data_IF_510092853860
#
_entry.id   IF_510092853860
#
_cell.length_a   1.000
_cell.length_b   1.000
_cell.length_c   1.000
_cell.angle_alpha   90.00
_cell.angle_beta   90.00
_cell.angle_gamma   90.00
#
_symmetry.space_group_name_H-M   'P 1'
#
loop_
_entity.id
_entity.type
_entity.pdbx_description
1 polymer ?
#
# COMPACT_ATOMS: atom_id res chain seq x y z
N UNK A 1 -41.39 19.17 -25.52
CA UNK A 1 -40.04 18.64 -24.58
C UNK A 1 -39.78 20.02 -24.06
N UNK A 2 -39.39 19.57 -22.56
CA UNK A 2 -39.01 20.65 -21.64
C UNK A 2 -37.25 20.55 -21.47
N UNK A 3 -36.67 21.36 -22.21
CA UNK A 3 -35.21 21.93 -22.39
C UNK A 3 -34.41 21.41 -20.79
N UNK A 4 -33.02 20.91 -21.25
CA UNK A 4 -32.76 20.12 -20.64
C UNK A 4 -31.77 21.13 -19.50
N UNK A 5 -32.07 22.45 -20.03
CA UNK A 5 -31.67 23.57 -18.56
C UNK A 5 -32.55 24.09 -18.21
N UNK A 6 -34.22 24.01 -18.82
CA UNK A 6 -35.25 24.24 -17.41
C UNK A 6 -35.56 23.15 -16.37
N UNK A 7 -35.07 22.22 -16.59
CA UNK A 7 -35.51 21.06 -15.94
C UNK A 7 -34.61 21.00 -14.85
N UNK A 8 -33.11 21.30 -15.07
CA UNK A 8 -31.89 21.82 -14.22
C UNK A 8 -32.50 22.54 -12.91
N UNK A 9 -32.78 23.71 -13.49
CA UNK A 9 -33.20 24.97 -12.76
C UNK A 9 -34.89 24.82 -12.10
N UNK A 10 -35.34 23.88 -12.36
CA UNK A 10 -36.31 23.17 -11.82
C UNK A 10 -36.15 22.73 -10.54
N UNK A 11 -34.75 21.59 -10.94
CA UNK A 11 -34.04 20.45 -9.42
C UNK A 11 -33.77 21.47 -8.44
N UNK A 12 -33.02 22.20 -8.74
CA UNK A 12 -31.98 23.26 -8.14
C UNK A 12 -33.25 23.72 -7.37
N UNK A 13 -34.31 24.45 -7.82
CA UNK A 13 -35.49 25.58 -6.68
C UNK A 13 -36.33 24.35 -5.93
N UNK A 14 -36.42 23.00 -6.35
CA UNK A 14 -36.98 22.03 -5.61
C UNK A 14 -36.21 22.06 -4.44
N UNK A 15 -34.53 21.27 -4.51
CA UNK A 15 -33.98 21.24 -3.50
C UNK A 15 -33.96 21.90 -2.78
N UNK A 16 -33.96 23.50 -3.06
CA UNK A 16 -34.15 24.99 -1.72
C UNK A 16 -35.12 24.70 -1.17
N UNK A 17 -36.66 24.40 -1.15
CA UNK A 17 -37.75 24.62 -0.52
C UNK A 17 -37.41 23.43 0.36
N UNK A 18 -36.82 22.44 0.72
CA UNK A 18 -36.80 21.56 1.72
C UNK A 18 -35.26 21.75 2.16
N UNK A 19 -34.75 22.66 2.74
CA UNK A 19 -33.42 23.18 3.20
C UNK A 19 -32.19 21.77 4.29
N UNK A 20 -33.18 21.50 4.96
CA UNK A 20 -32.96 20.45 5.81
C UNK A 20 -32.51 19.32 5.45
N UNK A 21 -33.70 18.93 5.02
CA UNK A 21 -33.38 17.41 4.27
C UNK A 21 -32.79 17.03 3.06
N UNK A 22 -32.93 18.36 2.32
CA UNK A 22 -31.73 18.23 1.00
C UNK A 22 -30.02 18.27 1.49
N UNK A 23 -30.27 18.98 2.64
CA UNK A 23 -28.72 19.00 3.23
C UNK A 23 -28.62 18.03 3.95
N UNK A 24 -28.81 17.17 4.55
CA UNK A 24 -28.87 16.04 5.42
C UNK A 24 -28.49 14.84 4.41
N UNK A 25 -29.53 14.76 2.86
CA UNK A 25 -29.01 13.86 1.95
C UNK A 25 -27.78 14.21 1.21
N UNK A 26 -27.28 15.68 0.73
CA UNK A 26 -26.59 15.55 0.36
C UNK A 26 -25.03 15.83 1.06
N UNK A 27 -25.02 15.51 2.50
CA UNK A 27 -24.24 15.41 3.50
C UNK A 27 -23.73 13.91 3.78
N UNK A 28 -25.05 12.78 3.57
CA UNK A 28 -24.87 11.56 3.71
C UNK A 28 -23.77 10.95 2.51
N UNK A 29 -24.48 11.49 1.34
CA UNK A 29 -23.81 10.88 -0.12
C UNK A 29 -22.38 11.59 -0.06
N UNK A 30 -22.00 12.69 0.52
CA UNK A 30 -20.97 13.95 0.19
C UNK A 30 -19.84 12.89 1.40
N UNK A 31 -20.48 12.37 2.72
CA UNK A 31 -19.34 12.05 3.74
C UNK A 31 -18.83 10.30 3.24
N UNK A 32 -20.04 10.04 2.50
CA UNK A 32 -19.96 8.56 1.86
C UNK A 32 -18.89 8.33 0.83
N UNK A 33 -18.85 9.47 0.17
CA UNK A 33 -17.81 9.60 -0.97
C UNK A 33 -16.42 10.46 -0.64
N UNK A 34 -16.65 10.85 -0.09
CA UNK A 34 -15.15 11.69 0.91
C UNK A 34 -14.40 10.47 1.51
N UNK A 35 -14.61 9.44 2.28
CA UNK A 35 -14.25 8.37 3.21
C UNK A 35 -13.89 7.43 1.58
N UNK A 36 -14.04 6.99 0.48
CA UNK A 36 -14.40 5.97 0.00
C UNK A 36 -12.57 7.03 -1.12
N UNK A 37 -13.04 8.20 -1.24
CA UNK A 37 -11.77 8.97 -2.17
C UNK A 37 -10.45 9.04 -0.95
N UNK A 38 -10.80 9.37 -0.13
CA UNK A 38 -9.41 9.23 0.85
C UNK A 38 -8.43 7.78 1.17
N UNK A 39 -9.89 7.13 1.21
CA UNK A 39 -8.66 5.66 1.41
C UNK A 39 -8.28 5.19 0.12
N UNK A 40 -8.99 5.40 -0.76
CA UNK A 40 -8.05 4.36 -2.46
C UNK A 40 -6.91 5.49 -2.12
N UNK A 41 -6.81 7.13 -2.74
CA UNK A 41 -6.31 7.54 -2.17
C UNK A 41 -4.87 7.59 -1.06
N UNK A 42 -5.19 7.46 0.02
CA UNK A 42 -4.04 6.87 0.68
C UNK A 42 -3.14 5.15 0.42
N UNK A 43 -4.20 4.37 -0.01
CA UNK A 43 -4.13 3.21 -0.51
C UNK A 43 -3.01 2.93 -1.81
N UNK A 44 -3.56 3.53 -2.58
CA UNK A 44 -2.47 4.13 -4.09
C UNK A 44 -1.12 4.67 -3.59
N UNK A 45 -1.12 5.90 -2.59
CA UNK A 45 0.19 6.19 -2.26
C UNK A 45 0.73 5.31 -1.53
N UNK A 46 0.62 4.74 -0.46
CA UNK A 46 1.06 3.91 0.61
C UNK A 46 1.44 2.53 -1.11
N UNK A 47 0.96 2.28 -2.01
CA UNK A 47 1.25 1.52 -2.96
C UNK A 47 2.45 1.78 -3.59
N UNK A 48 2.06 3.05 -4.53
CA UNK A 48 3.60 3.86 -5.10
C UNK A 48 4.93 3.98 -3.91
N UNK A 49 4.38 4.48 -3.14
CA UNK A 49 5.15 4.55 -2.20
C UNK A 49 6.41 3.59 -1.80
N UNK A 50 5.28 2.30 -1.54
CA UNK A 50 6.49 1.07 -1.19
C UNK A 50 7.10 0.65 -2.44
N UNK A 51 6.38 0.77 -3.59
CA UNK A 51 7.21 0.30 -5.05
C UNK A 51 7.98 1.38 -5.50
N UNK A 52 8.43 2.55 -4.83
CA UNK A 52 9.81 3.17 -4.92
C UNK A 52 10.36 3.03 -4.23
N UNK A 53 9.87 3.05 -2.59
CA UNK A 53 11.04 1.81 -1.48
C UNK A 53 11.74 0.85 -2.53
N UNK A 54 11.66 -0.03 -2.79
CA UNK A 54 12.03 -1.66 -3.70
C UNK A 54 12.71 -1.19 -4.66
N UNK A 55 11.89 -0.64 -5.68
CA UNK A 55 12.78 0.06 -6.87
C UNK A 55 14.10 0.38 -6.70
N UNK A 56 14.66 1.52 -5.89
CA UNK A 56 15.30 1.79 -5.42
C UNK A 56 16.62 0.88 -5.20
N UNK A 57 16.16 -0.97 -4.90
CA UNK A 57 17.02 -1.69 -4.60
C UNK A 57 17.39 -2.56 -6.11
N UNK A 58 16.51 -2.40 -6.90
CA UNK A 58 16.20 -3.12 -8.05
C UNK A 58 15.72 -4.07 -8.11
N UNK A 59 14.92 -4.59 -9.08
CA UNK A 59 13.46 -4.77 -9.37
C UNK A 59 13.24 -6.63 -8.98
N UNK A 60 14.27 -6.82 -9.02
CA UNK A 60 14.98 -8.53 -9.04
C UNK A 60 15.58 -9.38 -7.78
N UNK A 61 15.04 -8.79 -6.85
CA UNK A 61 15.19 -9.61 -5.51
C UNK A 61 14.42 -10.53 -5.02
N UNK A 62 14.86 -12.18 -4.50
CA UNK A 62 14.48 -13.28 -3.72
C UNK A 62 15.11 -13.45 -3.13
N UNK A 63 14.37 -13.39 -1.59
CA UNK A 63 14.90 -13.96 -0.33
C UNK A 63 14.40 -14.98 -0.08
N UNK A 64 15.89 -15.51 0.73
CA UNK A 64 15.49 -17.22 0.97
C UNK A 64 15.69 -17.09 2.75
N UNK A 65 14.61 -17.26 3.37
CA UNK A 65 14.56 -17.31 4.81
C UNK A 65 14.18 -19.07 5.24
N UNK A 66 14.94 -19.52 6.13
CA UNK A 66 14.76 -20.88 6.61
C UNK A 66 13.52 -20.77 7.14
N UNK A 67 12.77 -22.17 7.09
CA UNK A 67 11.85 -22.92 7.71
C UNK A 67 10.58 -22.40 6.65
N UNK A 68 9.53 -22.99 6.95
CA UNK A 68 8.06 -22.68 6.40
C UNK A 68 7.12 -21.86 6.96
N UNK A 69 6.70 -21.05 6.19
CA UNK A 69 5.51 -19.61 6.40
C UNK A 69 4.27 -20.87 6.28
N UNK A 70 3.89 -21.61 5.73
CA UNK A 70 2.61 -22.27 5.82
C UNK A 70 2.98 -23.42 6.26
N UNK A 71 1.58 -23.48 7.49
CA UNK A 71 1.04 -24.91 7.83
C UNK A 71 1.15 -26.01 7.09
N UNK A 72 1.58 -27.11 7.13
CA UNK A 72 1.68 -27.99 6.17
C UNK A 72 1.29 -29.55 7.57
N UNK A 73 0.27 -30.08 6.94
CA UNK A 73 -0.02 -31.76 8.23
C UNK A 73 1.32 -32.06 8.81
N UNK A 74 0.64 -33.23 9.75
CA UNK A 74 1.73 -33.90 10.73
C UNK A 74 3.02 -34.26 9.80
N UNK A 75 4.32 -33.99 10.89
CA UNK A 75 5.64 -34.68 10.36
C UNK A 75 5.64 -35.77 9.80
N UNK A 76 5.97 -36.09 8.96
CA UNK A 76 5.80 -37.36 8.33
C UNK A 76 7.01 -38.83 9.02
N UNK A 77 7.54 -38.30 10.09
CA UNK A 77 7.93 -39.20 11.14
C UNK A 77 8.18 -39.23 12.48
N UNK A 78 7.44 -38.02 13.20
CA UNK A 78 7.31 -37.98 14.77
C UNK A 78 8.45 -37.08 15.13
N UNK A 79 9.91 -36.93 14.46
CA UNK A 79 10.85 -36.22 15.04
C UNK A 79 10.52 -34.87 14.76
N UNK A 80 11.03 -33.44 16.00
CA UNK A 80 10.38 -32.28 15.99
C UNK A 80 11.32 -31.62 14.71
N UNK A 81 10.55 -31.28 13.64
CA UNK A 81 10.98 -30.61 12.74
C UNK A 81 12.23 -29.65 12.92
N UNK A 82 13.03 -29.55 13.42
CA UNK A 82 14.19 -28.06 13.50
C UNK A 82 14.47 -28.06 12.19
N UNK A 83 14.13 -26.43 11.98
CA UNK A 83 14.23 -26.12 10.79
C UNK A 83 15.59 -26.09 10.43
N UNK A 84 16.10 -26.58 9.27
CA UNK A 84 18.03 -26.42 8.98
C UNK A 84 18.37 -25.14 8.98
N UNK A 85 19.36 -24.71 9.75
CA UNK A 85 19.88 -23.24 9.18
C UNK A 85 20.38 -22.85 7.90
N UNK A 86 20.28 -22.21 7.03
CA UNK A 86 20.88 -21.70 6.06
C UNK A 86 22.46 -21.35 6.16
N UNK A 87 23.19 -22.07 5.06
CA UNK A 87 24.70 -22.22 5.61
C UNK A 87 25.00 -21.15 4.63
N UNK A 88 26.05 -20.51 4.64
CA UNK A 88 27.73 -19.38 4.00
C UNK A 88 27.62 -20.18 2.73
N UNK A 89 27.41 -21.62 2.89
CA UNK A 89 27.56 -22.96 1.72
C UNK A 89 26.61 -22.61 0.70
N UNK A 90 25.59 -22.43 1.48
CA UNK A 90 24.13 -22.96 0.85
C UNK A 90 24.05 -21.24 -0.16
N UNK A 91 24.56 -20.04 0.24
CA UNK A 91 24.45 -18.86 -0.11
C UNK A 91 25.61 -19.11 -1.22
N UNK A 92 26.80 -19.76 -1.09
CA UNK A 92 28.08 -19.85 -2.29
C UNK A 92 27.17 -20.89 -3.34
N UNK A 93 26.37 -21.72 -3.07
CA UNK A 93 26.16 -22.71 -4.19
C UNK A 93 24.97 -21.85 -4.85
N UNK A 94 24.04 -20.98 -3.80
CA UNK A 94 23.09 -20.12 -4.96
C UNK A 94 23.84 -19.28 -5.94
N UNK A 95 25.23 -18.53 -5.31
CA UNK A 95 25.78 -17.50 -6.19
C UNK A 95 26.20 -18.07 -7.54
N UNK A 96 26.16 -19.32 -8.08
CA UNK A 96 26.81 -20.22 -9.42
C UNK A 96 25.60 -20.71 -10.12
N UNK A 97 24.41 -20.49 -9.68
CA UNK A 97 23.63 -20.32 -10.40
C UNK A 97 23.28 -19.73 -12.12
N UNK A 98 23.07 -19.84 -12.86
CA UNK A 98 22.11 -19.26 -13.94
C UNK A 98 21.63 -18.55 -13.25
N UNK A 99 21.71 -16.98 -14.02
CA UNK A 99 20.78 -15.82 -14.04
C UNK A 99 20.94 -15.28 -13.17
N UNK A 100 21.24 -15.55 -11.84
CA UNK A 100 22.18 -14.89 -11.07
C UNK A 100 22.86 -14.11 -10.87
N UNK A 101 23.09 -12.56 -10.87
CA UNK A 101 23.68 -11.29 -11.27
C UNK A 101 24.58 -10.97 -9.62
N UNK A 102 23.87 -11.25 -8.75
CA UNK A 102 24.76 -10.96 -7.30
C UNK A 102 23.80 -11.64 -5.97
N UNK A 103 24.74 -12.42 -5.01
CA UNK A 103 23.68 -13.14 -3.67
C UNK A 103 24.89 -12.79 -2.21
N UNK A 104 23.37 -11.94 -1.74
CA UNK A 104 24.02 -11.55 -0.45
C UNK A 104 23.52 -12.66 0.89
N UNK A 105 24.52 -13.54 1.71
CA UNK A 105 24.56 -13.59 3.20
C UNK A 105 23.70 -12.88 3.81
N UNK A 106 22.65 -12.46 4.78
CA UNK A 106 22.42 -11.72 5.68
C UNK A 106 22.02 -12.08 6.86
N UNK A 107 22.99 -11.68 8.25
CA UNK A 107 22.47 -12.02 9.43
C UNK A 107 22.78 -10.36 10.07
N UNK A 108 21.24 -10.08 10.77
CA UNK A 108 21.70 -8.85 11.82
C UNK A 108 21.26 -9.14 12.79
N UNK A 109 21.38 -7.79 13.85
CA UNK A 109 21.18 -7.60 15.04
C UNK A 109 21.19 -6.39 15.47
N UNK A 110 20.92 -6.36 16.63
CA UNK A 110 21.25 -5.14 17.47
C UNK A 110 22.49 -4.99 18.54
N UNK A 111 23.38 -4.36 17.95
CA UNK A 111 24.69 -4.41 18.92
C UNK A 111 25.25 -2.62 18.94
N UNK A 112 25.97 -2.68 20.33
CA UNK A 112 26.89 -1.74 20.72
C UNK A 112 27.83 -1.47 19.57
N UNK A 113 27.76 -0.18 19.01
CA UNK A 113 29.22 -0.06 18.17
C UNK A 113 29.95 1.08 19.07
N UNK A 114 31.09 1.01 19.21
CA UNK A 114 32.27 1.85 20.39
C UNK A 114 34.07 2.43 19.23
N UNK A 115 33.68 3.65 19.05
CA UNK A 115 34.84 3.80 18.70
C UNK A 115 35.12 5.13 18.83
N UNK A 116 36.14 5.53 18.89
CA UNK A 116 36.48 6.65 19.25
C UNK A 116 36.31 7.96 20.60
N UNK A 117 36.27 6.78 21.51
CA UNK A 117 35.01 7.27 22.79
C UNK A 117 34.29 7.53 22.99
N UNK A 118 33.55 7.50 22.09
CA UNK A 118 32.03 7.28 21.59
C UNK A 118 31.20 5.49 21.58
N UNK A 119 30.00 5.57 21.84
CA UNK A 119 29.57 4.38 22.00
C UNK A 119 27.75 4.65 21.57
N UNK A 120 27.51 3.85 20.43
CA UNK A 120 26.22 4.06 19.56
C UNK A 120 25.57 2.24 19.60
N UNK A 121 24.04 2.43 20.06
CA UNK A 121 23.44 0.82 19.82
C UNK A 121 22.61 1.06 18.81
N UNK A 122 23.31 -0.16 17.83
CA UNK A 122 22.33 -0.15 16.19
C UNK A 122 22.38 -0.79 16.06
N UNK A 123 21.69 -1.08 14.52
CA UNK A 123 21.43 -2.60 13.75
C UNK A 123 23.00 -2.62 13.08
N UNK A 124 23.10 -4.02 13.12
CA UNK A 124 24.84 -4.57 12.54
C UNK A 124 24.47 -5.73 11.74
N UNK A 125 24.57 -5.49 10.41
CA UNK A 125 24.64 -6.53 9.59
C UNK A 125 25.86 -7.06 9.26
N UNK A 126 25.63 -8.55 9.12
CA UNK A 126 26.20 -9.45 8.55
C UNK A 126 26.05 -9.93 7.20
N UNK A 127 27.43 -9.43 5.94
CA UNK A 127 26.62 -9.57 4.81
C UNK A 127 27.78 -9.80 3.96
N UNK A 128 27.85 -10.20 2.50
CA UNK A 128 28.74 -10.61 1.96
C UNK A 128 29.11 -9.41 0.83
N UNK A 129 30.51 -9.86 -0.14
CA UNK A 129 31.24 -8.78 -0.55
C UNK A 129 30.09 -8.18 -1.52
N UNK A 130 28.89 -8.71 -2.31
CA UNK A 130 28.77 -8.66 -3.41
C UNK A 130 26.93 -7.55 -3.13
N UNK A 131 26.80 -7.01 -1.96
CA UNK A 131 26.08 -6.45 -1.38
C UNK A 131 25.99 -4.95 -1.71
N UNK A 132 26.74 -4.67 -2.25
CA UNK A 132 26.76 -3.19 -2.98
C UNK A 132 26.00 -3.45 -4.24
N UNK A 133 26.48 -4.70 -4.79
CA UNK A 133 25.81 -4.48 -6.09
C UNK A 133 24.11 -4.97 -5.96
N UNK A 134 23.65 -6.36 -5.11
CA UNK A 134 22.35 -6.22 -4.80
C UNK A 134 21.59 -5.28 -4.44
N UNK A 135 22.20 -4.74 -3.55
CA UNK A 135 21.15 -3.68 -3.09
C UNK A 135 21.55 -1.95 -3.68
N UNK A 136 22.51 -1.60 -4.57
CA UNK A 136 22.54 -0.68 -5.37
C UNK A 136 23.36 0.82 -4.55
N UNK A 137 23.77 0.25 -3.72
CA UNK A 137 23.92 1.03 -2.68
C UNK A 137 26.04 1.71 -3.28
N UNK A 138 26.23 2.81 -2.73
CA UNK A 138 27.73 3.28 -3.07
C UNK A 138 28.80 3.74 -1.70
N UNK A 139 29.86 3.37 -2.21
CA UNK A 139 30.46 3.84 -1.21
C UNK A 139 30.93 5.54 -0.92
N UNK A 140 31.18 5.83 -0.01
CA UNK A 140 31.21 7.11 -0.17
C UNK A 140 33.22 7.32 0.30
N UNK A 141 33.99 6.46 1.03
CA UNK A 141 35.09 6.83 1.14
C UNK A 141 35.85 5.37 1.20
N UNK A 142 36.68 4.51 0.97
CA UNK A 142 38.05 3.73 1.54
C UNK A 142 36.84 2.19 0.37
N UNK A 143 36.84 1.20 0.75
CA UNK A 143 36.46 -0.36 0.15
C UNK A 143 35.22 -0.86 1.17
N UNK A 144 34.54 -1.43 0.39
CA UNK A 144 33.75 -2.71 0.75
C UNK A 144 34.23 -3.78 1.54
N UNK A 145 33.47 -4.64 1.91
CA UNK A 145 33.84 -5.80 2.04
C UNK A 145 34.67 -6.75 1.09
N UNK A 146 36.39 -7.24 1.25
CA UNK A 146 36.70 -8.27 0.51
C UNK A 146 36.18 -9.42 -0.31
N UNK A 147 36.19 -9.30 -1.24
CA UNK A 147 35.94 -11.01 -1.85
C UNK A 147 36.49 -12.41 -0.54
N UNK A 148 36.17 -12.91 0.39
CA UNK A 148 37.10 -13.65 0.95
C UNK A 148 35.81 -14.91 1.64
N UNK A 149 37.12 -15.77 0.78
CA UNK A 149 36.12 -17.47 0.54
C UNK A 149 36.13 -18.24 2.22
N UNK A 150 36.41 -17.68 2.91
CA UNK A 150 36.93 -18.48 4.58
C UNK A 150 36.05 -18.16 5.24
N UNK A 151 35.55 -19.27 6.34
CA UNK A 151 34.94 -18.85 7.40
C UNK A 151 35.80 -18.21 8.58
N UNK A 152 36.62 -17.49 8.29
CA UNK A 152 38.13 -16.89 8.89
C UNK A 152 37.94 -15.53 8.12
N UNK A 153 36.92 -15.12 8.12
CA UNK A 153 36.98 -13.59 6.89
C UNK A 153 37.56 -12.61 8.25
N UNK A 154 38.22 -11.41 7.69
CA UNK A 154 38.72 -10.73 8.42
C UNK A 154 37.76 -9.69 9.19
N UNK A 155 38.14 -9.38 10.32
CA UNK A 155 37.06 -8.61 11.07
C UNK A 155 37.66 -6.66 10.97
N UNK A 156 36.68 -6.61 9.59
CA UNK A 156 36.31 -5.95 8.96
C UNK A 156 35.53 -5.41 9.23
N UNK A 157 34.67 -3.97 9.35
CA UNK A 157 33.61 -3.27 9.12
C UNK A 157 33.73 -2.07 8.41
N UNK A 158 32.26 -1.63 7.62
CA UNK A 158 31.98 -0.47 6.43
C UNK A 158 30.84 -0.07 7.36
N UNK A 159 30.98 0.90 7.48
CA UNK A 159 29.91 2.54 8.57
C UNK A 159 29.45 2.88 7.65
N UNK A 160 28.03 3.12 7.56
CA UNK A 160 26.90 3.86 7.03
C UNK A 160 27.26 5.42 7.65
N UNK A 161 26.77 6.62 6.72
CA UNK A 161 27.46 7.65 6.67
C UNK A 161 26.63 8.46 8.16
N UNK A 162 25.91 7.96 8.69
CA UNK A 162 25.21 8.84 10.09
C UNK A 162 26.03 7.56 11.53
N UNK A 163 26.08 6.39 11.47
CA UNK A 163 27.07 5.82 12.58
C UNK A 163 28.44 6.63 12.12
N UNK A 164 29.00 6.73 10.96
CA UNK A 164 30.38 7.44 10.87
C UNK A 164 30.37 8.88 11.46
N UNK A 165 29.63 9.34 11.39
CA UNK A 165 29.11 10.97 12.16
C UNK A 165 29.34 11.10 13.49
N UNK A 166 28.59 10.21 14.02
CA UNK A 166 27.72 9.87 15.43
C UNK A 166 29.16 9.34 15.70
N UNK A 167 29.91 8.59 15.81
CA UNK A 167 31.33 7.79 16.09
C UNK A 167 32.45 8.65 16.14
N UNK A 168 32.39 9.27 14.54
CA UNK A 168 33.73 10.24 14.63
C UNK A 168 33.89 11.58 14.02
N UNK A 169 32.87 11.80 14.16
CA UNK A 169 32.38 13.35 13.64
C UNK A 169 32.93 13.82 12.23
N UNK A 170 33.51 14.72 11.90
CA UNK A 170 34.40 14.84 10.09
C UNK A 170 35.62 14.23 10.69
N UNK A 171 36.43 13.71 11.64
CA UNK A 171 37.71 12.59 11.60
C UNK A 171 37.61 11.46 10.20
N UNK A 172 38.84 11.22 10.14
CA UNK A 172 38.76 10.37 8.83
C UNK A 172 38.44 8.68 9.53
N UNK A 173 37.63 7.87 9.25
CA UNK A 173 37.07 6.69 10.45
C UNK A 173 38.36 5.75 9.46
N UNK A 174 38.82 5.90 8.25
CA UNK A 174 39.52 4.73 7.54
C UNK A 174 40.84 3.95 8.28
N UNK A 175 41.00 2.79 8.73
CA UNK A 175 42.00 2.08 9.74
C UNK A 175 42.09 2.06 11.17
N UNK A 176 40.72 3.24 11.70
CA UNK A 176 40.72 2.82 13.06
C UNK A 176 39.87 1.91 13.55
N UNK A 177 40.19 1.73 14.40
CA UNK A 177 39.35 0.17 15.21
C UNK A 177 38.38 0.16 16.16
N UNK A 178 37.16 -0.66 15.32
CA UNK A 178 35.55 -0.22 15.96
C UNK A 178 35.14 -1.39 17.40
N UNK A 179 35.01 -1.17 18.23
CA UNK A 179 34.94 -2.55 18.58
C UNK A 179 32.94 -2.83 18.33
N UNK A 180 32.68 -3.52 18.19
CA UNK A 180 31.49 -3.88 17.97
C UNK A 180 30.65 -5.73 18.68
N UNK A 181 29.91 -5.18 19.50
CA UNK A 181 29.68 -5.90 20.65
C UNK A 181 30.62 -6.40 21.24
N UNK A 182 30.90 -7.35 21.32
CA UNK A 182 32.44 -8.11 22.25
C UNK A 182 33.68 -7.84 21.16
N UNK A 183 33.64 -7.75 19.88
CA UNK A 183 34.65 -8.22 19.04
C UNK A 183 35.31 -6.62 17.93
N UNK A 184 36.50 -6.94 18.00
CA UNK A 184 37.48 -5.54 17.67
C UNK A 184 37.31 -5.69 15.62
N UNK A 185 37.16 -4.60 15.11
CA UNK A 185 36.88 -4.33 13.80
C UNK A 185 37.67 -3.17 13.63
N UNK A 186 38.64 -3.10 11.72
CA UNK A 186 39.06 -2.42 11.47
C UNK A 186 38.22 -1.96 10.37
N UNK A 187 37.79 -0.56 10.42
CA UNK A 187 36.70 0.42 9.18
C UNK A 187 37.80 0.29 8.11
N UNK A 188 37.14 -0.02 7.15
CA UNK A 188 38.15 -0.19 5.27
C UNK A 188 36.91 0.96 4.63
N UNK A 189 35.42 1.17 5.05
CA UNK A 189 34.95 2.19 4.48
C UNK A 189 33.75 2.70 4.75
N UNK A 190 33.37 3.73 4.31
CA UNK A 190 31.91 4.44 4.98
C UNK A 190 31.01 4.71 3.65
N UNK A 191 30.03 3.88 3.75
CA UNK A 191 28.61 4.22 2.77
C UNK A 191 28.51 5.96 2.14
N UNK A 192 28.04 6.13 1.16
CA UNK A 192 27.00 7.11 0.90
C UNK A 192 25.76 6.95 1.54
N UNK A 193 25.18 8.52 1.63
CA UNK A 193 24.05 8.37 2.55
C UNK A 193 23.07 7.80 1.96
N UNK A 194 21.72 7.05 2.39
CA UNK A 194 20.84 6.72 1.32
C UNK A 194 19.08 6.70 2.14
N UNK A 195 19.67 7.12 3.70
CA UNK A 195 18.10 7.46 4.48
C UNK A 195 17.65 6.19 4.73
N UNK A 196 16.52 6.16 5.26
CA UNK A 196 16.12 4.99 6.07
C UNK A 196 14.98 4.70 5.18
N UNK A 197 14.89 3.04 5.19
CA UNK A 197 13.71 2.63 3.92
C UNK A 197 12.92 1.44 5.01
N UNK A 198 11.66 1.55 4.73
CA UNK A 198 10.46 1.13 5.23
C UNK A 198 10.55 0.36 7.05
N UNK A 199 11.21 1.75 7.68
CA UNK A 199 11.61 2.14 8.70
C UNK A 199 13.33 1.73 9.23
N UNK A 200 13.56 1.04 8.43
CA UNK A 200 15.23 0.30 8.75
C UNK A 200 16.37 1.94 8.16
N UNK A 201 17.04 2.14 9.26
CA UNK A 201 18.03 3.15 8.89
C UNK A 201 19.50 2.52 8.48
N UNK A 202 19.27 2.90 7.47
CA UNK A 202 21.06 2.63 6.30
C UNK A 202 22.15 3.14 6.75
N UNK A 203 21.69 4.55 6.81
CA UNK A 203 22.79 5.63 7.58
C UNK A 203 23.51 5.15 9.25
N UNK A 204 22.66 4.62 9.97
CA UNK A 204 23.36 4.64 10.97
C UNK A 204 23.11 2.32 11.16
N UNK A 205 23.93 2.16 10.32
CA UNK A 205 24.34 0.94 10.57
C UNK A 205 25.52 0.54 9.98
N UNK A 206 26.20 -0.68 10.96
CA UNK A 206 27.37 -1.40 10.59
C UNK A 206 27.66 -2.46 9.77
N UNK A 207 28.04 -2.47 8.84
CA UNK A 207 28.24 -3.77 7.76
C UNK A 207 29.78 -4.50 8.06
N UNK A 208 29.23 -5.47 8.58
CA UNK A 208 30.52 -6.59 8.73
C UNK A 208 30.61 -7.62 8.05
N UNK A 209 31.68 -9.13 7.45
CA UNK A 209 31.58 -10.01 7.05
C UNK A 209 30.64 -11.20 7.16
N UNK A 210 29.28 -11.66 7.17
CA UNK A 210 28.71 -12.79 7.62
C UNK A 210 29.28 -13.87 8.83
N UNK A 211 30.39 -14.36 8.08
CA UNK A 211 30.87 -15.37 9.06
C UNK A 211 31.03 -14.75 10.59
N UNK A 212 31.57 -13.56 10.87
CA UNK A 212 32.21 -12.53 11.83
C UNK A 212 30.13 -12.14 12.69
N UNK A 213 29.44 -12.25 11.89
CA UNK A 213 28.17 -11.76 12.75
C UNK A 213 27.91 -12.84 13.17
N UNK A 214 28.16 -13.84 12.21
CA UNK A 214 27.52 -15.90 13.33
C UNK A 214 28.12 -15.96 14.41
N UNK A 215 29.37 -15.75 14.35
CA UNK A 215 30.23 -15.13 15.66
C UNK A 215 29.68 -14.56 16.70
N UNK A 216 29.51 -13.36 16.12
CA UNK A 216 29.06 -12.61 17.23
C UNK A 216 27.69 -12.59 18.16
N UNK A 217 27.04 -13.03 17.26
CA UNK A 217 25.60 -13.31 17.80
C UNK A 217 25.67 -14.98 17.89
N UNK A 218 26.97 -15.68 18.31
CA UNK A 218 26.44 -17.22 18.22
C UNK A 218 25.21 -17.85 17.76
N UNK A 219 25.45 -17.41 16.14
CA UNK A 219 24.31 -18.71 15.71
C UNK A 219 24.82 -19.15 14.70
N UNK A 220 24.08 -20.74 14.34
CA UNK A 220 24.70 -21.49 14.05
C UNK A 220 24.20 -21.12 12.23
N UNK A 221 23.91 -20.59 11.30
CA UNK A 221 23.33 -20.31 10.74
C UNK A 221 22.45 -18.76 10.48
N UNK A 222 22.46 -18.73 8.90
CA UNK A 222 22.06 -17.50 8.42
C UNK A 222 20.04 -16.94 8.49
N UNK A 223 19.88 -15.53 8.70
CA UNK A 223 18.71 -15.33 8.68
C UNK A 223 18.23 -15.70 7.53
N UNK A 224 18.91 -14.90 6.47
CA UNK A 224 18.43 -14.75 5.35
C UNK A 224 19.57 -14.86 3.82
N UNK A 225 18.89 -15.12 2.89
CA UNK A 225 19.94 -14.97 1.95
C UNK A 225 19.31 -14.34 0.31
N UNK A 226 19.98 -13.13 0.05
CA UNK A 226 19.46 -12.32 -0.60
C UNK A 226 19.92 -12.54 -1.78
N UNK A 227 19.12 -13.47 -3.07
CA UNK A 227 19.41 -13.45 -4.58
C UNK A 227 19.29 -12.33 -5.34
N UNK A 228 20.08 -12.01 -6.20
CA UNK A 228 19.56 -10.76 -7.44
C UNK A 228 19.62 -11.34 -8.96
N UNK A 229 18.56 -11.53 -9.78
CA UNK A 229 18.56 -11.76 -10.97
C UNK A 229 18.91 -11.00 -11.98
N UNK A 230 19.52 -11.34 -13.46
CA UNK A 230 19.38 -10.26 -14.52
C UNK A 230 17.79 -10.02 -14.40
N UNK A 231 18.14 -8.75 -15.29
CA UNK A 231 17.09 -8.11 -15.78
C UNK A 231 16.60 -8.75 -17.18
N UNK A 232 15.14 -8.74 -16.80
CA UNK A 232 14.24 -9.22 -18.34
C UNK A 232 14.29 -11.16 -17.79
N UNK A 233 14.93 -11.74 -16.97
CA UNK A 233 14.32 -13.04 -16.88
C UNK A 233 13.42 -13.21 -15.93
N UNK A 234 12.02 -14.05 -15.98
CA UNK A 234 11.34 -14.01 -14.92
C UNK A 234 11.74 -14.62 -13.72
N UNK A 235 11.50 -13.96 -12.64
CA UNK A 235 11.41 -14.81 -11.18
C UNK A 235 11.37 -16.36 -11.24
N UNK A 236 9.90 -16.55 -11.66
CA UNK A 236 9.76 -18.11 -11.47
C UNK A 236 10.85 -19.07 -11.67
N UNK A 237 11.70 -18.81 -13.07
CA UNK A 237 12.87 -19.43 -13.38
C UNK A 237 14.10 -19.79 -12.36
N UNK A 238 14.21 -18.85 -12.13
CA UNK A 238 15.62 -19.06 -10.99
C UNK A 238 14.65 -18.76 -9.75
N UNK A 239 13.63 -18.53 -8.93
CA UNK A 239 13.24 -19.29 -8.17
C UNK A 239 12.74 -20.75 -7.99
N UNK A 240 12.56 -21.22 -8.97
CA UNK A 240 12.21 -22.62 -9.60
C UNK A 240 14.11 -23.71 -10.03
N UNK A 241 14.94 -22.92 -10.17
CA UNK A 241 16.55 -23.30 -9.97
C UNK A 241 16.91 -23.36 -8.32
N UNK A 242 16.61 -22.06 -7.77
CA UNK A 242 17.05 -22.15 -6.35
C UNK A 242 16.43 -23.13 -5.32
N UNK A 243 15.02 -23.31 -5.69
CA UNK A 243 14.71 -24.53 -5.19
C UNK A 243 14.80 -26.06 -5.16
N UNK A 244 15.32 -26.19 -6.90
CA UNK A 244 15.86 -27.32 -7.29
C UNK A 244 17.38 -27.80 -6.15
N UNK A 245 18.23 -26.58 -6.43
CA UNK A 245 19.55 -26.66 -5.34
C UNK A 245 19.20 -26.79 -4.05
N UNK A 246 18.87 -25.98 -3.51
CA UNK A 246 18.45 -25.83 -1.97
C UNK A 246 17.38 -27.45 -1.82
N UNK A 247 16.54 -27.77 -2.36
CA UNK A 247 16.22 -29.22 -1.59
C UNK A 247 16.95 -30.33 -2.08
N UNK A 248 18.35 -30.33 -2.99
CA UNK A 248 18.95 -31.11 -3.35
C UNK A 248 19.80 -31.26 -2.33
N UNK A 249 20.71 -30.13 -1.67
CA UNK A 249 21.74 -30.18 -0.43
C UNK A 249 21.03 -30.45 0.65
N UNK A 250 19.64 -30.37 1.03
CA UNK A 250 19.07 -29.98 2.08
C UNK A 250 18.18 -31.78 2.58
N UNK A 251 17.75 -32.43 1.03
CA UNK A 251 16.69 -33.72 1.02
C UNK A 251 15.72 -33.36 1.57
N UNK A 252 15.11 -31.59 1.99
CA UNK A 252 14.37 -31.43 2.12
C UNK A 252 13.41 -29.96 1.68
N UNK A 253 12.50 -29.67 1.70
CA UNK A 253 12.17 -28.16 1.38
C UNK A 253 12.08 -27.47 2.53
N UNK A 254 12.96 -26.98 3.17
CA UNK A 254 13.01 -26.45 4.80
C UNK A 254 13.28 -24.70 4.47
N UNK A 255 13.06 -24.07 3.78
CA UNK A 255 13.28 -23.15 3.56
C UNK A 255 11.66 -22.58 2.71
N UNK A 256 11.59 -21.06 2.66
CA UNK A 256 10.54 -20.17 1.84
C UNK A 256 11.57 -19.28 0.91
N UNK A 257 10.95 -19.20 -0.50
CA UNK A 257 11.18 -18.34 -1.41
C UNK A 257 10.58 -17.10 -1.23
N UNK A 258 10.52 -16.04 -1.35
CA UNK A 258 9.88 -14.80 -1.32
C UNK A 258 10.31 -14.10 -2.01
N UNK A 259 9.87 -13.59 -3.48
CA UNK A 259 9.49 -12.94 -4.29
C UNK A 259 9.32 -11.47 -4.02
N UNK A 260 9.91 -10.46 -4.74
CA UNK A 260 9.20 -8.71 -4.91
C UNK A 260 8.41 -8.90 -4.70
N UNK A 261 7.76 -9.51 -5.67
CA UNK A 261 5.73 -9.80 -6.35
C UNK A 261 5.78 -10.37 -5.66
N UNK A 262 5.91 -11.53 -4.92
CA UNK A 262 4.71 -12.07 -3.59
C UNK A 262 4.63 -11.03 -2.41
N UNK A 263 5.74 -10.15 -2.18
CA UNK A 263 5.73 -9.11 -1.58
C UNK A 263 4.35 -8.01 -1.84
N UNK A 264 4.98 -7.32 -3.18
CA UNK A 264 4.13 -6.70 -3.19
C UNK A 264 2.72 -6.93 -3.70
N UNK A 265 1.96 -8.37 -4.20
CA UNK A 265 1.22 -9.03 -3.98
C UNK A 265 0.14 -9.21 -2.62
N UNK A 266 0.77 -9.30 -1.90
CA UNK A 266 0.13 -9.25 0.19
C UNK A 266 0.32 -7.79 0.35
N UNK A 267 0.78 -7.16 0.11
CA UNK A 267 0.34 -5.60 0.16
C UNK A 267 -0.95 -5.00 -0.49
N UNK A 268 -0.59 -5.55 -1.29
CA UNK A 268 -2.10 -5.05 -2.67
C UNK A 268 -3.14 -5.98 -1.72
N UNK A 269 -3.21 -7.03 -1.41
CA UNK A 269 -4.17 -7.83 -0.94
C UNK A 269 -4.63 -6.80 0.44
N UNK A 270 -3.73 -6.68 1.17
CA UNK A 270 -4.09 -6.23 2.32
C UNK A 270 -4.91 -4.86 2.18
N UNK A 271 -4.47 -3.86 1.32
CA UNK A 271 -4.98 -2.53 1.10
C UNK A 271 -6.62 -2.30 0.25
N UNK A 272 -6.45 -4.09 -0.32
CA UNK A 272 -7.86 -4.10 -1.00
C UNK A 272 -8.77 -4.14 -0.30
N UNK A 273 -8.41 -5.50 1.00
CA UNK A 273 -9.23 -5.32 2.50
C UNK A 273 -9.57 -4.62 2.82
N UNK A 274 -8.98 -3.77 3.00
CA UNK A 274 -9.26 -2.36 3.73
C UNK A 274 -10.23 -1.60 2.69
N UNK A 275 -9.49 -1.32 1.96
CA UNK A 275 -10.55 -0.69 0.73
C UNK A 275 -12.11 -1.62 0.10
N UNK A 276 -12.22 -2.75 0.34
CA UNK A 276 -13.43 -3.36 0.60
C UNK A 276 -13.86 -2.83 2.03
N UNK A 277 -13.42 -2.56 3.00
CA UNK A 277 -13.81 -2.53 4.68
C UNK A 277 -14.81 -1.31 4.62
N UNK A 278 -13.91 -0.41 4.02
CA UNK A 278 -14.29 1.17 4.07
C UNK A 278 -15.35 1.30 3.06
N UNK A 279 -15.10 0.64 1.57
CA UNK A 279 -16.02 0.67 0.56
C UNK A 279 -17.45 0.12 1.31
N UNK A 280 -17.34 -0.75 1.88
CA UNK A 280 -18.25 -1.04 2.43
C UNK A 280 -19.45 -0.17 3.45
N UNK A 281 -18.26 0.10 4.02
CA UNK A 281 -18.84 1.78 5.48
C UNK A 281 -19.43 3.18 4.24
N UNK A 282 -18.30 3.25 3.42
CA UNK A 282 -18.88 4.39 2.70
C UNK A 282 -20.23 3.52 1.52
N UNK A 283 -20.74 2.80 1.24
CA UNK A 283 -21.60 1.92 0.83
C UNK A 283 -22.89 1.91 1.81
N UNK A 284 -22.15 1.88 3.30
CA UNK A 284 -23.78 2.13 4.16
C UNK A 284 -23.94 3.35 4.06
N UNK A 285 -23.05 4.44 4.14
CA UNK A 285 -23.41 5.75 4.08
C UNK A 285 -24.31 6.67 2.76
N UNK A 286 -23.79 5.79 1.48
CA UNK A 286 -24.45 5.93 0.35
C UNK A 286 -26.11 5.49 -0.17
N UNK A 287 -25.89 4.46 0.96
CA UNK A 287 -27.48 3.85 1.37
C UNK A 287 -28.54 4.58 2.22
N UNK A 288 -27.55 5.37 2.94
CA UNK A 288 -28.62 6.78 4.16
C UNK A 288 -28.59 7.25 2.77
N UNK A 289 -27.90 7.77 2.15
CA UNK A 289 -28.09 9.07 1.38
C UNK A 289 -29.38 8.55 0.27
N UNK A 290 -29.29 7.36 -0.60
CA UNK A 290 -30.42 6.69 -0.84
C UNK A 290 -31.89 6.88 -0.10
N UNK A 291 -31.56 6.31 0.58
CA UNK A 291 -32.88 6.26 1.84
C UNK A 291 -33.49 7.92 1.88
N UNK A 292 -32.49 9.00 1.93
CA UNK A 292 -32.98 10.64 1.75
C UNK A 292 -33.57 10.55 0.64
N UNK A 293 -32.60 10.30 -0.54
CA UNK A 293 -33.34 10.65 -1.73
C UNK A 293 -34.76 10.17 -1.54
N UNK A 294 -35.12 9.05 -1.49
CA UNK A 294 -36.30 8.32 -1.45
C UNK A 294 -37.85 9.10 -0.88
N UNK A 295 -37.00 9.35 0.52
CA UNK A 295 -38.12 10.32 1.58
C UNK A 295 -38.08 11.44 0.84
N UNK A 296 -37.23 12.47 -0.07
CA UNK A 296 -37.27 13.81 -0.52
C UNK A 296 -38.26 13.67 -1.72
N UNK A 297 -38.03 12.62 -2.53
CA UNK A 297 -38.33 12.71 -3.32
C UNK A 297 -40.41 11.94 -3.05
N UNK A 298 -40.32 11.38 -2.40
CA UNK A 298 -41.85 11.22 -1.85
C UNK A 298 -42.68 12.19 -1.72
N UNK A 299 -41.85 12.79 -0.46
CA UNK A 299 -42.42 13.85 -0.24
C UNK A 299 -43.02 15.04 -1.04
N UNK A 300 -41.59 15.27 -1.90
CA UNK A 300 -42.16 16.19 -3.16
C UNK A 300 -43.20 15.86 -3.80
N UNK A 301 -43.57 14.66 -4.33
CA UNK A 301 -44.41 14.16 -5.22
C UNK A 301 -45.69 14.43 -4.54
N UNK A 302 -45.87 13.72 -2.74
CA UNK A 302 -47.16 14.11 -2.76
C UNK A 302 -47.49 15.68 -2.36
N UNK A 303 -46.57 16.83 -1.79
CA UNK A 303 -46.75 18.00 -2.35
C UNK A 303 -47.05 18.61 -3.06
N UNK A 304 -46.41 18.13 -4.82
CA UNK A 304 -47.07 18.46 -6.20
C UNK A 304 -48.18 17.53 -6.49
N UNK A 305 -49.02 17.13 -5.98
CA UNK A 305 -50.04 15.70 -6.39
C UNK A 305 -50.68 16.97 -7.35
N UNK A 306 -51.01 18.08 -7.40
CA UNK A 306 -51.99 18.50 -7.72
C UNK A 306 -52.05 19.23 -9.09
N UNK A 307 -50.58 19.72 -9.26
CA UNK A 307 -49.30 20.08 -10.08
C UNK A 307 -48.99 18.64 -11.21
N UNK A 308 -48.70 17.88 -10.86
CA UNK A 308 -48.87 16.52 -11.42
C UNK A 308 -49.95 16.08 -12.16
N UNK A 309 -51.01 16.03 -11.43
CA UNK A 309 -52.61 16.00 -11.85
C UNK A 309 -52.78 16.74 -13.16
N UNK A 310 -52.54 18.21 -12.99
CA UNK A 310 -52.98 18.80 -13.97
C UNK A 310 -51.84 19.00 -15.20
N UNK A 311 -51.05 18.37 -15.30
CA UNK A 311 -49.57 18.04 -16.26
C UNK A 311 -50.36 16.89 -16.72
N UNK A 312 -50.78 15.83 -16.34
CA UNK A 312 -51.33 14.47 -16.98
C UNK A 312 -52.67 14.87 -17.61
N UNK A 313 -53.79 15.67 -16.88
CA UNK A 313 -54.60 15.79 -17.45
C UNK A 313 -54.61 16.55 -18.60
N UNK A 314 -53.57 17.77 -18.68
CA UNK A 314 -52.96 18.09 -19.92
C UNK A 314 -51.93 17.56 -21.37
N UNK A 315 -51.88 16.02 -20.99
CA UNK A 315 -51.42 14.78 -21.86
C UNK A 315 -49.93 14.72 -21.82
N UNK A 316 -49.65 15.30 -20.54
CA UNK A 316 -47.88 14.83 -20.46
C UNK A 316 -47.79 13.68 -20.40
N UNK A 317 -46.76 13.27 -21.18
CA UNK A 317 -46.73 11.48 -21.26
C UNK A 317 -45.78 10.90 -19.75
N UNK A 318 -46.16 9.64 -19.55
CA UNK A 318 -45.45 9.28 -18.26
C UNK A 318 -43.98 9.30 -18.30
N UNK A 319 -43.39 9.08 -19.10
CA UNK A 319 -41.79 9.31 -19.30
C UNK A 319 -41.07 10.46 -19.06
N UNK A 320 -42.16 11.92 -19.22
CA UNK A 320 -41.69 12.79 -18.92
C UNK A 320 -41.97 13.32 -17.63
N UNK A 321 -42.85 12.85 -16.68
CA UNK A 321 -43.18 13.37 -15.34
C UNK A 321 -42.01 12.06 -14.90
N UNK A 322 -41.92 10.79 -15.48
CA UNK A 322 -40.73 10.07 -14.66
C UNK A 322 -39.01 10.90 -15.15
N UNK A 323 -39.10 11.28 -16.32
CA UNK A 323 -37.72 11.92 -16.56
C UNK A 323 -37.43 13.15 -15.86
N UNK A 324 -38.54 13.83 -15.00
CA UNK A 324 -38.71 15.04 -14.18
C UNK A 324 -37.57 15.15 -13.03
N UNK A 325 -38.34 13.83 -12.54
CA UNK A 325 -38.43 13.48 -10.95
C UNK A 325 -36.56 12.79 -10.38
N UNK A 326 -36.76 11.60 -11.99
CA UNK A 326 -35.47 11.05 -12.09
C UNK A 326 -34.10 12.03 -12.43
N UNK A 327 -34.38 13.07 -12.80
CA UNK A 327 -33.46 14.18 -13.37
C UNK A 327 -33.10 15.24 -12.04
N UNK A 328 -34.24 15.30 -10.70
CA UNK A 328 -34.42 15.94 -9.56
C UNK A 328 -33.00 15.08 -8.89
N UNK A 329 -33.23 13.95 -8.53
CA UNK A 329 -32.76 12.54 -7.86
C UNK A 329 -31.40 12.74 -8.55
N UNK A 330 -31.10 12.40 -9.84
CA UNK A 330 -29.70 12.93 -10.08
C UNK A 330 -28.94 13.50 -10.14
N UNK A 331 -29.74 14.99 -10.33
CA UNK A 331 -29.00 16.61 -9.44
C UNK A 331 -28.63 16.28 -8.34
N UNK A 332 -29.56 16.00 -7.05
CA UNK A 332 -29.11 15.93 -5.68
C UNK A 332 -27.76 14.78 -5.59
N UNK A 333 -27.63 13.81 -6.27
CA UNK A 333 -26.38 12.54 -5.94
C UNK A 333 -25.39 13.37 -6.93
N UNK A 334 -25.45 13.94 -7.63
CA UNK A 334 -24.41 14.63 -8.77
C UNK A 334 -23.93 15.77 -7.86
N UNK A 335 -24.49 16.43 -7.00
CA UNK A 335 -24.40 17.59 -5.95
C UNK A 335 -23.42 17.04 -4.81
N UNK A 336 -24.35 16.23 -4.25
CA UNK A 336 -24.09 15.42 -3.02
C UNK A 336 -22.49 14.76 -3.78
N UNK A 337 -22.42 14.48 -4.53
CA UNK A 337 -20.81 13.74 -5.40
C UNK A 337 -19.45 14.55 -5.15
N UNK A 338 -20.26 15.64 -6.62
CA UNK A 338 -19.09 16.74 -6.72
C UNK A 338 -18.66 17.21 -5.36
N UNK A 339 -19.97 17.52 -4.20
CA UNK A 339 -19.55 18.13 -2.36
C UNK A 339 -18.58 16.91 -2.08
N UNK A 340 -19.08 15.74 -2.16
CA UNK A 340 -17.93 14.49 -1.39
C UNK A 340 -16.36 14.36 -2.23
N UNK A 341 -16.26 14.78 -3.44
CA UNK A 341 -15.18 14.16 -3.95
C UNK A 341 -14.30 15.76 -3.64
N UNK A 342 -15.06 16.91 -4.02
CA UNK A 342 -14.11 18.20 -3.31
C UNK A 342 -14.04 18.27 -1.90
N UNK A 343 -14.82 17.40 -0.73
CA UNK A 343 -14.48 17.28 0.48
C UNK A 343 -13.15 16.39 0.67
N UNK A 344 -13.14 15.13 -0.25
CA UNK A 344 -12.34 13.98 0.02
C UNK A 344 -10.79 14.75 -0.29
N UNK A 345 -11.09 14.95 -2.13
CA UNK A 345 -9.48 15.61 -2.38
C UNK A 345 -9.24 17.23 -1.30
N UNK A 346 -10.34 17.84 -0.75
CA UNK A 346 -9.29 18.72 0.22
C UNK A 346 -8.76 18.18 1.22
N UNK A 347 -9.25 17.07 1.72
CA UNK A 347 -8.95 16.71 2.73
C UNK A 347 -7.31 15.59 2.69
N UNK A 348 -7.64 15.23 1.49
CA UNK A 348 -6.36 14.45 0.90
C UNK A 348 -5.34 15.59 0.43
N UNK A 349 -5.66 16.62 0.10
CA UNK A 349 -4.43 17.52 -0.06
C UNK A 349 -3.96 18.16 1.78
N UNK A 350 -4.84 18.51 2.15
CA UNK A 350 -4.38 18.93 3.55
C UNK A 350 -3.77 17.53 4.07
N UNK A 351 -4.14 17.03 4.47
CA UNK A 351 -2.95 15.54 4.70
C UNK A 351 -1.15 15.53 4.27
N UNK A 352 -1.72 15.99 2.59
CA UNK A 352 0.07 15.71 2.03
C UNK A 352 0.39 17.05 2.55
N UNK A 353 -0.01 18.34 3.03
CA UNK A 353 0.52 19.70 3.66
C UNK A 353 0.88 19.14 5.11
N UNK A 354 0.20 18.61 6.00
CA UNK A 354 0.28 18.73 7.28
C UNK A 354 1.13 17.30 8.00
N UNK A 355 0.79 16.04 7.07
CA UNK A 355 1.79 15.12 6.85
C UNK A 355 2.96 14.68 5.47
N UNK A 356 3.87 15.60 5.59
CA UNK A 356 4.56 15.53 4.05
C UNK A 356 5.01 14.00 3.90
N UNK A 357 5.39 13.32 5.10
CA UNK A 357 5.84 11.78 5.23
C UNK A 357 4.45 10.53 4.88
N UNK A 358 3.36 11.21 4.67
CA UNK A 358 2.19 10.28 4.58
C UNK A 358 1.91 10.50 2.64
N UNK A 359 1.85 9.12 2.46
CA UNK A 359 1.75 9.28 0.64
C UNK A 359 0.89 9.05 0.50
N UNK A 360 -0.06 10.04 -0.07
CA UNK A 360 -1.30 10.40 -0.77
C UNK A 360 -1.18 10.43 -2.33
N UNK A 361 -2.15 10.24 -3.03
CA UNK A 361 -1.52 9.88 -4.09
C UNK A 361 -3.73 9.82 -4.68
N UNK A 362 -4.62 10.77 -4.97
CA UNK A 362 -5.75 10.48 -5.98
C UNK A 362 -5.80 9.81 -7.25
N UNK A 363 -6.02 8.91 -7.58
CA UNK A 363 -6.24 7.99 -9.01
C UNK A 363 -7.74 8.99 -9.25
N UNK A 364 -7.70 9.22 -10.48
CA UNK A 364 -8.74 9.78 -11.61
C UNK A 364 -9.96 9.00 -12.06
N UNK A 365 -9.12 7.83 -11.93
CA UNK A 365 -9.98 6.23 -12.14
C UNK A 365 -10.86 6.32 -10.92
N UNK A 366 -10.83 6.24 -9.37
CA UNK A 366 -11.42 6.25 -8.51
C UNK A 366 -12.19 7.62 -8.34
N UNK A 367 -11.74 9.01 -9.08
CA UNK A 367 -12.98 10.11 -8.37
C UNK A 367 -13.86 9.90 -9.61
N UNK A 368 -13.66 9.40 -11.04
CA UNK A 368 -15.09 8.80 -12.08
C UNK A 368 -15.82 8.01 -11.20
N UNK A 369 -15.09 6.80 -10.71
CA UNK A 369 -15.87 5.81 -10.24
C UNK A 369 -16.68 5.97 -8.97
N UNK A 370 -16.32 6.65 -7.98
CA UNK A 370 -16.88 7.64 -7.04
C UNK A 370 -18.52 8.11 -7.34
N UNK A 371 -17.58 9.25 -8.51
CA UNK A 371 -18.66 9.81 -8.91
C UNK A 371 -20.15 9.01 -9.97
N UNK A 372 -19.75 7.97 -10.72
CA UNK A 372 -20.57 7.09 -11.35
C UNK A 372 -21.55 5.79 -10.43
N UNK A 373 -20.92 6.02 -9.26
CA UNK A 373 -21.82 5.09 -8.24
C UNK A 373 -22.50 6.24 -7.59
N UNK A 374 -22.16 7.23 -7.48
CA UNK A 374 -23.47 8.43 -6.68
C UNK A 374 -24.61 8.36 -7.71
N UNK A 375 -23.98 8.80 -9.26
CA UNK A 375 -25.49 8.44 -9.59
C UNK A 375 -25.98 7.77 -10.06
N UNK A 376 -25.85 6.13 -10.22
CA UNK A 376 -26.38 5.33 -10.38
C UNK A 376 -27.55 5.25 -8.48
N UNK A 377 -26.76 5.17 -7.63
CA UNK A 377 -27.43 5.24 -6.78
C UNK A 377 -28.85 6.34 -6.18
N UNK A 378 -28.56 7.51 -6.71
CA UNK A 378 -29.62 8.28 -7.10
C UNK A 378 -30.67 8.32 -7.84
N UNK A 379 -30.19 7.50 -9.40
CA UNK A 379 -31.25 6.76 -10.05
C UNK A 379 -31.82 5.77 -9.11
N UNK A 380 -31.46 4.70 -9.02
CA UNK A 380 -31.94 3.70 -8.27
C UNK A 380 -32.91 4.32 -7.22
N UNK A 381 -32.43 5.16 -6.31
CA UNK A 381 -33.60 5.56 -5.11
C UNK A 381 -34.48 6.28 -5.88
N UNK A 382 -34.44 7.15 -6.69
CA UNK A 382 -35.50 7.78 -7.28
C UNK A 382 -36.69 7.16 -8.27
N UNK A 383 -36.05 6.16 -8.27
CA UNK A 383 -37.41 5.40 -9.66
C UNK A 383 -38.92 5.11 -9.21
N UNK A 384 -38.75 4.53 -7.61
CA UNK A 384 -39.74 4.21 -6.89
C UNK A 384 -41.10 5.47 -6.88
N UNK A 385 -40.53 6.58 -6.41
CA UNK A 385 -40.98 7.47 -6.21
C UNK A 385 -41.71 8.55 -7.45
N UNK A 386 -40.86 8.55 -8.35
CA UNK A 386 -40.93 8.82 -9.90
C UNK A 386 -41.95 7.99 -10.76
N UNK A 387 -41.64 6.94 -10.37
CA UNK A 387 -42.90 5.39 -10.83
C UNK A 387 -44.17 5.84 -10.08
N UNK A 388 -44.31 6.32 -9.08
CA UNK A 388 -45.16 6.25 -8.21
C UNK A 388 -46.38 7.40 -8.61
N UNK A 389 -45.08 8.98 -8.86
CA UNK A 389 -45.72 9.73 -9.80
C UNK A 389 -46.51 10.15 -11.10
N UNK A 390 -45.84 9.45 -12.25
CA UNK A 390 -46.26 9.65 -13.60
C UNK A 390 -47.15 8.32 -13.32
N UNK A 391 -47.87 7.42 -12.20
CA UNK A 391 -48.94 6.76 -12.30
C UNK A 391 -49.95 6.87 -11.39
N UNK A 392 -50.03 8.39 -11.39
CA UNK A 392 -51.08 9.56 -10.21
C UNK A 392 -52.32 9.46 -11.52
N UNK A 393 -53.90 9.03 -10.76
CA UNK A 393 -54.80 9.14 -11.95
C UNK A 393 -54.99 10.82 -11.79
N UNK A 394 -54.87 11.46 -12.77
CA UNK A 394 -55.34 12.81 -13.15
C UNK A 394 -57.02 13.26 -12.06
N UNK A 395 -57.74 12.50 -12.13
CA UNK A 395 -58.87 12.44 -11.52
C UNK A 395 -58.65 12.78 -9.93
N UNK A 396 -58.24 11.67 -9.10
CA UNK A 396 -57.70 11.75 -7.93
C UNK A 396 -56.81 13.05 -7.33
N UNK A 397 -55.89 12.99 -8.20
CA UNK A 397 -54.88 14.26 -8.04
C UNK A 397 -55.85 15.77 -7.89
N UNK A 398 -56.71 15.51 -8.65
CA UNK A 398 -57.24 17.60 -8.36
C UNK A 398 -58.41 17.29 -7.44
N UNK A 399 -58.77 16.14 -7.02
CA UNK A 399 -60.17 16.12 -5.85
C UNK A 399 -59.47 16.17 -4.35
N UNK A 400 -57.86 15.89 -4.85
CA UNK A 400 -57.45 16.19 -3.39
C UNK A 400 -57.42 17.33 -2.59
N UNK A 401 -57.90 18.55 -2.91
CA UNK A 401 -58.26 19.86 -2.17
C UNK A 401 -59.02 19.67 -1.22
#
# INVERSE_FOLDING_TARGET
MIRSADSITLALRAITAHQLRSFLTVLGIAVGIAAVILLTSIGEGIHRFVLAEFTQFGTNVISITPGKVKTAGAPPTGIPTSVRPLTLEDARAASHLPNVAAMTPIVWGNSEVSGNGRLRRTTVYGVGPNMLKAFRIKIRSGQFLPQEESDSARAFVVLGAKLKKELFGDTNPLGARVRVGGMQFRVIGVLEAKGQILGIDMDDTAYIPAARALELYNRDGLMEINVTYAEGVPAREVTDALKTLLKARHGREDFTLTTQEDMLRTLSKILDILTMAVGALGGISLLVGGVGIVTIMTIAVTERTGEIGLLVALGAPRRTILGLFLGEAVALSTVGGALGLALGIGIAQLLHLVVPALPVHTPITFVLLAEAVAIVIGLVAGVLPASRAARLDPVEALRAE
#
